data_IF_656559853933
#
_entry.id   IF_656559853933
#
_cell.length_a   1.000
_cell.length_b   1.000
_cell.length_c   1.000
_cell.angle_alpha   90.00
_cell.angle_beta   90.00
_cell.angle_gamma   90.00
#
_symmetry.space_group_name_H-M   'P 1'
#
loop_
_entity.id
_entity.type
_entity.pdbx_description
1 polymer ?
#
# COMPACT_ATOMS: atom_id res chain seq x y z
N UNK A 1 -47.15 -60.05 -21.17
CA UNK A 1 -45.45 -60.67 -20.54
C UNK A 1 -45.07 -59.34 -19.91
N UNK A 2 -45.18 -59.17 -18.70
CA UNK A 2 -44.15 -59.63 -17.55
C UNK A 2 -43.10 -58.28 -17.15
N UNK A 3 -42.95 -57.71 -16.65
CA UNK A 3 -43.51 -57.61 -14.64
C UNK A 3 -42.48 -58.27 -14.05
N UNK A 4 -41.40 -57.89 -13.66
CA UNK A 4 -40.59 -58.23 -11.94
C UNK A 4 -39.59 -57.45 -12.14
N UNK A 5 -38.91 -57.00 -10.63
CA UNK A 5 -39.55 -56.71 -9.45
C UNK A 5 -38.50 -55.97 -8.65
N UNK A 6 -38.98 -55.10 -7.88
CA UNK A 6 -37.97 -54.33 -6.66
C UNK A 6 -37.63 -55.77 -5.88
N UNK A 7 -36.25 -55.33 -4.96
CA UNK A 7 -36.44 -55.61 -3.93
C UNK A 7 -35.28 -55.20 -2.50
N UNK A 8 -35.66 -54.18 -1.76
CA UNK A 8 -34.88 -53.91 -0.75
C UNK A 8 -34.60 -54.79 0.28
N UNK A 9 -33.59 -54.56 0.79
CA UNK A 9 -34.04 -54.66 2.79
C UNK A 9 -32.43 -55.08 2.98
N UNK A 10 -31.84 -54.31 4.49
CA UNK A 10 -31.77 -52.92 5.31
C UNK A 10 -30.40 -52.91 5.84
N UNK A 11 -30.77 -51.76 6.84
CA UNK A 11 -29.67 -51.11 7.56
C UNK A 11 -29.34 -51.94 8.78
N UNK A 12 -27.87 -51.24 9.41
CA UNK A 12 -26.82 -51.55 10.50
C UNK A 12 -26.40 -49.89 10.86
N UNK A 13 -26.66 -49.47 11.89
CA UNK A 13 -26.39 -49.36 13.39
C UNK A 13 -25.25 -48.42 13.45
N UNK A 14 -25.65 -47.34 13.94
CA UNK A 14 -24.36 -46.62 14.84
C UNK A 14 -23.99 -47.42 15.89
N UNK A 15 -22.84 -46.73 16.67
CA UNK A 15 -22.62 -45.89 17.86
C UNK A 15 -21.72 -44.68 17.96
N UNK A 16 -22.21 -43.77 18.53
CA UNK A 16 -21.37 -42.46 18.94
C UNK A 16 -19.69 -42.59 19.63
N UNK A 17 -19.12 -41.71 19.67
CA UNK A 17 -17.75 -41.20 19.94
C UNK A 17 -17.96 -39.88 20.32
N UNK A 18 -18.64 -39.44 21.77
CA UNK A 18 -18.33 -38.24 22.45
C UNK A 18 -16.83 -38.31 22.96
N UNK A 19 -16.27 -37.12 22.93
CA UNK A 19 -14.97 -36.47 23.93
C UNK A 19 -14.65 -35.28 23.21
N UNK A 20 -14.83 -34.73 24.44
CA UNK A 20 -14.72 -33.35 24.87
C UNK A 20 -12.92 -33.00 25.12
N UNK A 21 -12.03 -31.82 24.62
CA UNK A 21 -10.81 -32.34 25.12
C UNK A 21 -10.67 -30.15 24.77
N UNK A 22 -11.15 -29.27 25.79
CA UNK A 22 -10.35 -28.37 26.04
C UNK A 22 -9.35 -27.53 25.31
N UNK A 23 -9.79 -26.09 24.77
CA UNK A 23 -8.90 -24.94 23.90
C UNK A 23 -7.90 -25.08 25.03
N UNK A 24 -6.53 -24.83 25.16
CA UNK A 24 -5.35 -24.11 25.75
C UNK A 24 -5.15 -22.65 24.76
N UNK A 25 -5.27 -21.50 25.58
CA UNK A 25 -4.70 -20.50 24.73
C UNK A 25 -3.59 -20.31 24.51
N UNK A 26 -2.57 -20.37 24.22
CA UNK A 26 -1.14 -19.87 23.84
C UNK A 26 -1.50 -18.67 23.58
N UNK A 27 -1.02 -18.15 25.04
CA UNK A 27 -0.29 -16.64 25.85
C UNK A 27 1.40 -16.71 24.71
N UNK A 28 1.29 -15.93 23.52
CA UNK A 28 2.71 -15.64 23.00
C UNK A 28 3.29 -14.23 23.83
N UNK A 29 3.91 -14.69 24.89
CA UNK A 29 4.54 -13.20 25.44
C UNK A 29 5.74 -12.91 24.69
N UNK A 30 5.62 -11.92 24.02
CA UNK A 30 6.76 -11.29 23.20
C UNK A 30 8.40 -11.09 23.89
N UNK A 31 9.66 -11.39 24.36
CA UNK A 31 10.81 -10.68 24.67
C UNK A 31 10.79 -9.51 24.88
N UNK A 32 11.32 -8.76 25.49
CA UNK A 32 11.46 -7.20 25.82
C UNK A 32 12.64 -7.17 25.06
N UNK A 33 12.78 -6.00 23.80
CA UNK A 33 13.85 -5.69 22.48
C UNK A 33 14.84 -5.06 23.15
N UNK A 34 15.52 -5.80 24.23
CA UNK A 34 16.78 -5.05 24.35
C UNK A 34 18.14 -5.24 22.72
N UNK A 35 17.86 -4.54 22.09
CA UNK A 35 19.13 -3.98 21.20
C UNK A 35 18.68 -3.01 20.53
N UNK A 36 19.88 -1.90 20.50
CA UNK A 36 19.85 -0.75 20.02
C UNK A 36 19.96 -0.89 18.38
N UNK A 37 19.00 -0.51 17.61
CA UNK A 37 19.07 -0.58 16.15
C UNK A 37 19.58 0.75 15.76
N UNK A 38 20.71 1.26 14.86
CA UNK A 38 21.54 1.80 14.61
C UNK A 38 21.00 1.97 13.09
N UNK A 39 20.73 2.84 12.11
CA UNK A 39 20.42 2.33 9.98
C UNK A 39 21.12 2.56 9.69
N UNK A 40 21.12 1.98 8.62
CA UNK A 40 22.73 2.30 8.02
C UNK A 40 22.74 2.76 7.25
N UNK A 41 24.16 3.81 7.25
CA UNK A 41 24.58 4.45 6.59
C UNK A 41 25.24 4.41 5.02
N UNK A 42 24.00 5.21 4.23
CA UNK A 42 24.43 4.73 2.63
C UNK A 42 25.69 5.85 2.10
N UNK A 43 26.64 5.23 1.45
CA UNK A 43 27.64 6.57 0.85
C UNK A 43 27.21 7.08 -0.17
N UNK A 44 27.64 8.28 0.42
CA UNK A 44 27.42 9.47 -1.14
C UNK A 44 28.29 9.82 -2.18
N UNK A 45 27.32 9.30 -3.01
CA UNK A 45 28.67 8.83 -4.93
C UNK A 45 28.56 10.60 -5.37
N UNK A 46 29.47 11.23 -5.41
CA UNK A 46 29.78 12.01 -6.22
C UNK A 46 30.03 12.15 -7.13
N UNK A 47 29.30 13.01 -8.61
CA UNK A 47 28.98 13.07 -9.54
C UNK A 47 30.08 13.93 -10.25
N UNK A 48 31.43 14.03 -10.69
CA UNK A 48 31.92 15.37 -11.59
C UNK A 48 31.44 15.53 -12.79
N UNK A 49 30.84 16.74 -13.39
CA UNK A 49 30.22 17.03 -14.57
C UNK A 49 31.93 17.48 -15.61
N UNK A 50 31.45 17.23 -16.78
CA UNK A 50 32.15 17.46 -17.21
C UNK A 50 31.05 17.79 -18.36
N UNK A 51 31.54 19.10 -19.67
CA UNK A 51 29.95 19.58 -20.55
C UNK A 51 30.81 19.31 -22.22
N UNK A 52 29.66 19.17 -22.72
CA UNK A 52 30.09 19.84 -24.27
C UNK A 52 28.57 20.20 -24.84
N UNK A 53 28.33 21.36 -25.51
CA UNK A 53 27.13 21.67 -26.13
C UNK A 53 26.72 21.21 -27.44
N UNK A 54 25.54 21.48 -27.82
CA UNK A 54 25.00 21.17 -29.09
C UNK A 54 23.53 22.42 -29.31
N UNK A 55 23.20 23.47 -30.05
CA UNK A 55 21.69 23.77 -29.76
C UNK A 55 21.42 23.46 -30.94
N UNK A 56 20.43 23.54 -30.70
CA UNK A 56 19.00 23.16 -32.13
C UNK A 56 17.47 24.38 -31.28
N UNK A 57 17.54 25.04 -31.89
CA UNK A 57 16.58 26.02 -31.77
C UNK A 57 14.73 25.61 -31.68
N UNK A 58 13.86 25.17 -30.83
CA UNK A 58 12.32 24.69 -31.87
C UNK A 58 11.60 25.45 -30.63
N UNK A 59 10.80 26.45 -31.18
CA UNK A 59 9.68 27.39 -30.57
C UNK A 59 8.45 26.71 -30.31
N UNK A 60 7.82 26.25 -29.40
CA UNK A 60 6.51 25.77 -28.67
C UNK A 60 6.41 26.33 -27.01
N UNK A 61 5.67 27.40 -26.68
CA UNK A 61 5.15 27.93 -25.64
C UNK A 61 4.58 26.49 -25.11
N UNK A 62 5.88 26.10 -24.27
CA UNK A 62 4.54 24.88 -23.42
C UNK A 62 5.25 25.80 -21.79
N UNK A 63 4.78 26.44 -20.94
CA UNK A 63 5.04 27.08 -20.02
C UNK A 63 5.11 25.87 -18.78
N UNK A 64 6.18 24.97 -18.75
CA UNK A 64 6.80 24.07 -17.96
C UNK A 64 6.48 25.27 -16.42
N UNK A 65 5.73 24.83 -15.34
CA UNK A 65 5.89 25.73 -14.15
C UNK A 65 7.50 25.55 -13.90
N UNK A 66 8.30 26.80 -13.80
CA UNK A 66 9.70 26.57 -13.06
C UNK A 66 9.55 26.09 -11.89
N UNK A 67 10.24 24.90 -12.02
CA UNK A 67 10.80 24.16 -10.78
C UNK A 67 11.40 25.07 -9.58
N UNK A 68 10.69 26.47 -9.12
CA UNK A 68 11.00 26.66 -7.89
C UNK A 68 10.77 25.34 -6.53
N UNK A 69 11.88 25.94 -5.62
CA UNK A 69 11.67 24.55 -4.88
C UNK A 69 10.34 24.80 -4.35
N UNK A 70 9.58 23.34 -4.75
CA UNK A 70 8.32 23.44 -3.97
C UNK A 70 8.45 22.74 -3.36
N UNK A 71 8.17 23.16 -1.81
CA UNK A 71 8.06 22.63 -0.38
C UNK A 71 7.06 22.38 0.21
N UNK A 72 6.58 21.02 0.70
CA UNK A 72 5.26 20.91 1.68
C UNK A 72 5.96 21.15 2.72
N UNK A 73 4.73 21.91 3.58
CA UNK A 73 4.92 22.56 5.14
C UNK A 73 5.12 21.60 6.28
N UNK A 74 5.72 21.05 7.25
CA UNK A 74 6.12 20.85 7.76
C UNK A 74 4.52 20.64 8.46
N UNK A 75 4.69 19.01 8.89
CA UNK A 75 3.12 19.07 10.12
C UNK A 75 2.18 19.33 8.86
N UNK A 76 1.58 19.31 7.85
CA UNK A 76 0.65 19.75 6.37
C UNK A 76 -0.49 18.03 6.20
N UNK A 77 0.88 17.29 6.32
CA UNK A 77 0.62 15.84 5.57
C UNK A 77 -0.11 14.97 6.44
N UNK A 78 -1.37 14.16 6.62
CA UNK A 78 -2.22 13.13 7.45
C UNK A 78 -2.03 11.67 6.53
N UNK A 79 -1.16 10.71 6.90
CA UNK A 79 -1.25 9.38 6.15
C UNK A 79 -2.22 8.45 6.92
N UNK A 80 -2.88 8.07 5.59
CA UNK A 80 -3.93 6.94 5.81
C UNK A 80 -3.04 5.63 5.63
N UNK A 81 -2.46 4.70 6.68
CA UNK A 81 -1.67 3.54 6.41
C UNK A 81 -2.90 2.33 6.47
N UNK A 82 -3.17 1.94 5.35
CA UNK A 82 -4.47 0.44 5.27
C UNK A 82 -3.70 -0.43 5.32
N UNK A 83 -4.10 -1.34 6.54
CA UNK A 83 -3.66 -2.33 7.08
C UNK A 83 -4.79 -3.19 7.60
N UNK A 84 -6.06 -3.42 7.20
CA UNK A 84 -7.16 -3.87 7.18
C UNK A 84 -7.34 -5.32 6.09
N UNK A 85 -6.69 -5.59 5.29
CA UNK A 85 -6.51 -6.66 4.69
C UNK A 85 -6.38 -7.88 5.12
N UNK A 86 -7.49 -9.04 4.60
CA UNK A 86 -7.79 -10.08 5.37
C UNK A 86 -6.31 -11.28 5.14
N UNK A 87 -5.77 -10.76 3.72
CA UNK A 87 -4.66 -11.38 3.63
C UNK A 87 -5.27 -13.08 2.89
N UNK A 88 -6.44 -13.59 2.33
CA UNK A 88 -6.77 -14.76 1.77
C UNK A 88 -5.66 -15.31 1.33
N UNK A 89 -4.84 -14.92 0.24
CA UNK A 89 -3.50 -15.57 -0.82
C UNK A 89 -2.23 -16.17 0.05
N UNK A 90 -1.92 -16.16 1.09
CA UNK A 90 -0.47 -16.21 1.72
C UNK A 90 -0.88 -17.23 2.95
N UNK A 91 -2.16 -18.34 2.86
CA UNK A 91 -1.87 -19.66 3.73
C UNK A 91 -1.53 -19.13 4.66
N UNK A 92 -1.48 -18.04 5.30
CA UNK A 92 -0.91 -18.10 6.86
C UNK A 92 -2.32 -17.90 7.36
N UNK A 93 -1.53 -18.07 9.45
CA UNK A 93 -3.16 -17.94 10.48
C UNK A 93 -3.25 -16.15 10.73
N UNK A 94 -2.48 -15.62 9.89
CA UNK A 94 -2.79 -14.28 10.19
C UNK A 94 -2.25 -13.30 9.01
N UNK A 95 -2.98 -12.34 8.51
CA UNK A 95 -3.15 -11.50 7.52
C UNK A 95 -1.32 -10.68 7.13
N UNK A 96 -1.11 -10.87 6.48
CA UNK A 96 -0.09 -10.74 5.69
C UNK A 96 0.69 -9.82 6.29
N UNK A 97 0.59 -8.56 6.09
CA UNK A 97 0.87 -7.41 6.56
C UNK A 97 1.46 -7.09 8.07
N UNK A 98 1.23 -8.33 8.87
CA UNK A 98 1.56 -8.79 10.59
C UNK A 98 2.65 -9.19 10.48
N UNK A 99 2.95 -10.23 9.37
CA UNK A 99 4.07 -11.35 9.42
C UNK A 99 5.55 -11.04 9.80
N UNK A 100 6.19 -11.09 10.45
CA UNK A 100 7.35 -10.82 10.41
C UNK A 100 8.46 -10.70 9.05
N UNK A 101 9.30 -9.55 9.40
CA UNK A 101 10.03 -9.32 7.81
C UNK A 101 11.01 -8.67 9.16
N UNK A 102 12.42 -9.97 8.66
CA UNK A 102 13.74 -9.46 9.63
C UNK A 102 12.92 -9.14 11.53
N UNK A 103 12.35 -9.89 12.05
CA UNK A 103 11.65 -9.59 13.55
C UNK A 103 10.69 -8.44 13.85
N UNK A 104 10.38 -7.90 12.32
CA UNK A 104 9.56 -6.82 12.97
C UNK A 104 8.34 -7.02 12.00
N UNK A 105 7.02 -6.62 12.29
CA UNK A 105 5.63 -6.93 11.59
C UNK A 105 5.87 -6.03 10.26
N UNK A 106 5.58 -6.36 9.20
CA UNK A 106 5.68 -5.57 7.76
C UNK A 106 5.04 -4.40 7.71
N UNK A 107 3.48 -4.36 8.73
CA UNK A 107 3.36 -2.91 8.36
C UNK A 107 3.88 -1.59 9.03
N UNK A 108 4.90 -1.78 10.27
CA UNK A 108 5.63 -1.05 11.02
C UNK A 108 6.89 -0.77 10.07
N UNK A 109 7.51 -1.17 9.37
CA UNK A 109 8.35 -0.50 8.14
C UNK A 109 7.57 0.78 7.42
N UNK A 110 6.69 0.18 7.19
CA UNK A 110 6.03 1.78 6.46
C UNK A 110 5.52 2.99 7.68
N UNK A 111 5.25 2.62 9.00
CA UNK A 111 4.85 3.56 9.96
C UNK A 111 5.78 4.11 10.00
N UNK A 112 7.64 3.58 10.37
CA UNK A 112 8.33 4.07 11.17
C UNK A 112 9.11 4.80 9.91
N UNK A 113 9.12 4.76 8.49
CA UNK A 113 9.38 5.50 7.44
C UNK A 113 8.39 6.83 7.15
N UNK A 114 7.13 7.41 7.36
CA UNK A 114 6.48 7.85 7.55
C UNK A 114 6.60 8.68 8.84
N UNK A 115 6.63 8.12 9.51
CA UNK A 115 7.29 8.78 11.14
C UNK A 115 8.34 9.65 11.25
N UNK A 116 9.51 9.40 10.50
CA UNK A 116 10.16 10.01 10.50
C UNK A 116 10.58 11.37 9.70
N UNK A 117 9.52 11.53 8.81
CA UNK A 117 8.79 12.62 7.80
C UNK A 117 8.81 13.58 8.69
N UNK A 118 9.44 14.74 8.45
CA UNK A 118 9.22 16.16 9.10
C UNK A 118 7.23 16.69 8.40
N UNK A 119 6.90 16.43 7.45
CA UNK A 119 5.99 16.87 6.49
C UNK A 119 4.64 16.24 7.02
N UNK A 120 4.89 14.94 8.06
CA UNK A 120 3.73 13.83 8.43
C UNK A 120 3.19 14.96 9.95
N UNK A 121 2.40 15.23 9.87
CA UNK A 121 1.73 15.37 11.18
C UNK A 121 1.31 14.11 12.41
N UNK A 122 0.88 13.57 11.51
CA UNK A 122 0.19 11.96 12.07
C UNK A 122 0.05 10.72 10.95
N UNK A 123 -0.06 9.74 11.23
CA UNK A 123 -0.86 8.58 11.07
C UNK A 123 -1.76 8.11 11.06
N UNK A 124 -3.22 7.78 10.43
CA UNK A 124 -4.49 7.17 10.83
C UNK A 124 -4.20 5.94 9.96
N UNK A 125 -3.92 5.10 11.15
CA UNK A 125 -4.11 3.41 11.01
C UNK A 125 -5.44 2.73 10.36
N UNK A 126 -5.39 2.33 9.68
CA UNK A 126 -6.70 1.49 8.87
C UNK A 126 -6.84 -0.22 9.41
N UNK A 127 -6.97 -0.41 10.55
CA UNK A 127 -6.63 -1.84 11.12
C UNK A 127 -7.78 -2.45 12.12
N UNK A 128 -7.90 -3.77 11.51
CA UNK A 128 -8.91 -4.77 12.80
C UNK A 128 -8.69 -4.24 13.89
N UNK A 129 -9.50 -4.07 15.30
CA UNK A 129 -8.86 -3.99 16.67
C UNK A 129 -8.31 -5.25 16.97
N UNK A 130 -8.00 -6.18 16.62
CA UNK A 130 -8.03 -7.44 17.15
C UNK A 130 -6.14 -7.17 17.27
N UNK A 131 -5.91 -6.27 15.95
CA UNK A 131 -4.05 -6.06 15.45
C UNK A 131 -3.45 -4.92 16.11
N UNK A 132 -4.41 -3.85 16.69
CA UNK A 132 -4.14 -2.58 17.17
C UNK A 132 -3.19 -2.67 17.95
N UNK A 133 -2.85 -3.35 18.89
CA UNK A 133 -1.65 -3.71 19.80
C UNK A 133 0.14 -3.21 19.21
N UNK A 134 -0.14 -4.22 17.67
CA UNK A 134 1.00 -3.91 17.36
C UNK A 134 1.61 -2.47 17.17
N UNK A 135 0.53 -2.11 16.47
CA UNK A 135 0.75 -0.17 16.29
C UNK A 135 0.78 0.83 17.56
N UNK A 136 0.14 0.10 18.69
CA UNK A 136 0.66 1.06 20.03
C UNK A 136 1.30 0.38 20.60
N UNK A 137 2.09 -0.50 20.30
CA UNK A 137 4.00 -0.98 20.97
C UNK A 137 4.26 0.23 20.39
N UNK A 138 3.99 0.36 19.19
CA UNK A 138 5.64 1.48 18.54
C UNK A 138 5.20 2.72 18.48
N UNK A 139 4.35 3.36 19.50
CA UNK A 139 4.08 4.59 19.83
C UNK A 139 4.69 5.62 20.28
N UNK A 140 5.78 4.57 21.36
CA UNK A 140 6.69 4.99 22.18
C UNK A 140 8.17 5.50 21.41
N UNK A 141 8.03 4.65 19.98
CA UNK A 141 9.22 5.27 19.02
C UNK A 141 9.16 6.23 17.74
N UNK A 142 7.90 6.73 18.31
CA UNK A 142 7.84 7.62 17.06
C UNK A 142 7.39 9.52 17.67
N UNK A 143 7.09 10.41 16.74
CA UNK A 143 7.14 11.41 17.08
C UNK A 143 5.79 11.99 16.37
N UNK A 144 4.92 11.40 15.46
CA UNK A 144 3.52 11.58 14.87
C UNK A 144 2.43 11.16 15.52
N UNK A 145 1.29 12.13 15.46
CA UNK A 145 -0.07 11.49 15.83
C UNK A 145 -0.25 10.20 15.66
N UNK A 146 -0.98 9.29 16.20
CA UNK A 146 -1.61 7.63 15.82
C UNK A 146 -2.82 7.96 15.67
N UNK A 147 -3.57 7.72 14.98
CA UNK A 147 -4.81 7.47 15.01
C UNK A 147 -5.73 6.13 14.71
N UNK A 148 -6.54 5.60 14.86
CA UNK A 148 -7.14 4.31 14.42
C UNK A 148 -8.68 4.33 14.33
N UNK A 149 -8.83 3.69 13.06
CA UNK A 149 -10.13 3.42 12.26
C UNK A 149 -10.16 2.23 11.86
N UNK A 150 -11.14 1.28 11.84
CA UNK A 150 -11.90 0.24 11.41
C UNK A 150 -12.31 -0.21 9.67
N UNK A 151 -11.53 -1.22 9.37
CA UNK A 151 -11.35 -1.24 7.93
C UNK A 151 -12.79 -1.49 7.35
N UNK A 152 -13.76 -1.17 5.85
CA UNK A 152 -14.60 -1.20 5.53
C UNK A 152 -14.32 -2.61 4.94
N UNK A 153 -15.87 -2.90 4.28
CA UNK A 153 -16.02 -4.16 3.71
C UNK A 153 -14.91 -4.13 2.19
N UNK A 154 -14.52 -2.89 1.49
CA UNK A 154 -13.51 -2.85 0.51
C UNK A 154 -12.76 -2.38 0.73
N UNK A 155 -11.88 -1.74 -0.40
CA UNK A 155 -10.39 -0.77 -0.01
C UNK A 155 -10.51 0.44 0.20
N UNK A 156 -11.74 0.87 -0.52
CA UNK A 156 -11.95 2.11 -1.07
C UNK A 156 -13.07 2.81 0.54
N UNK A 157 -13.70 1.92 0.91
CA UNK A 157 -14.83 2.20 2.53
C UNK A 157 -13.55 2.29 3.37
N UNK A 158 -12.10 1.05 3.30
CA UNK A 158 -11.17 1.55 4.43
C UNK A 158 -10.40 2.69 4.33
N UNK A 159 -10.16 3.50 2.93
CA UNK A 159 -9.76 4.43 2.87
C UNK A 159 -10.64 5.78 3.07
N UNK A 160 -12.27 5.74 2.64
CA UNK A 160 -12.85 6.45 3.17
C UNK A 160 -13.25 6.33 4.84
N UNK A 161 -13.11 5.49 5.74
CA UNK A 161 -12.93 5.48 7.14
C UNK A 161 -11.98 6.23 7.58
N UNK A 162 -10.36 6.28 7.01
CA UNK A 162 -9.35 6.84 7.28
C UNK A 162 -9.42 8.63 6.67
N UNK A 163 -9.91 8.66 6.06
CA UNK A 163 -10.25 9.82 5.39
C UNK A 163 -11.32 10.77 6.44
N UNK A 164 -11.93 10.18 7.34
CA UNK A 164 -13.01 10.51 8.46
C UNK A 164 -12.14 10.85 9.54
N UNK A 165 -11.24 10.52 9.89
CA UNK A 165 -10.36 10.68 10.86
C UNK A 165 -8.61 11.29 10.71
N UNK A 166 -8.94 12.39 9.39
CA UNK A 166 -7.56 13.02 9.32
C UNK A 166 -7.95 14.16 9.82
N UNK A 167 -6.54 14.81 10.13
CA UNK A 167 -6.62 15.94 10.83
C UNK A 167 -7.46 17.15 9.75
N UNK A 168 -8.28 18.00 10.33
CA UNK A 168 -9.18 18.73 9.48
C UNK A 168 -7.90 19.86 8.57
N UNK A 169 -7.43 20.17 8.84
CA UNK A 169 -5.81 21.28 8.71
C UNK A 169 -5.21 20.42 7.85
N UNK A 170 -5.09 19.37 7.21
CA UNK A 170 -3.89 18.68 6.44
C UNK A 170 -4.06 18.91 5.31
N UNK A 171 -3.07 19.59 4.58
CA UNK A 171 -2.93 20.15 3.28
C UNK A 171 -3.06 19.12 2.22
N UNK A 172 -2.66 17.89 2.82
CA UNK A 172 -2.50 16.47 1.95
C UNK A 172 -2.84 15.36 2.65
N UNK A 173 -3.79 14.35 1.68
CA UNK A 173 -3.90 12.85 2.58
C UNK A 173 -2.93 12.52 1.69
N UNK A 174 -2.34 11.31 2.62
CA UNK A 174 -0.74 10.15 1.87
C UNK A 174 -1.74 8.75 2.23
N UNK A 175 -2.31 8.17 1.16
CA UNK A 175 -2.62 6.73 1.28
C UNK A 175 -1.66 5.74 1.16
N UNK A 176 -1.53 4.77 1.51
CA UNK A 176 -0.76 4.12 1.78
C UNK A 176 -0.71 2.43 2.07
N UNK A 177 -0.67 1.46 1.09
CA UNK A 177 -0.55 0.10 1.64
C UNK A 177 0.44 -0.14 2.87
N UNK A 178 -0.13 -0.69 3.49
CA UNK A 178 1.19 -1.46 4.81
C UNK A 178 2.20 -2.90 4.46
N UNK A 179 1.10 -3.10 3.32
CA UNK A 179 2.04 -3.98 2.85
C UNK A 179 3.06 -4.09 1.74
N UNK A 180 3.28 -2.72 1.66
CA UNK A 180 4.85 -1.92 1.11
C UNK A 180 5.91 -1.71 1.87
N UNK A 181 6.46 -2.17 2.39
CA UNK A 181 7.34 -2.20 3.63
C UNK A 181 8.61 -1.13 3.07
N UNK A 182 8.73 -1.40 1.94
CA UNK A 182 10.00 -0.72 1.53
C UNK A 182 10.28 0.35 0.47
N UNK A 183 9.15 1.38 0.99
CA UNK A 183 8.84 2.50 0.25
C UNK A 183 10.37 3.00 0.95
N UNK A 184 10.65 4.42 0.57
CA UNK A 184 11.55 5.32 0.95
C UNK A 184 11.46 6.48 0.95
N UNK A 185 11.79 7.48 1.57
CA UNK A 185 11.33 8.87 2.48
C UNK A 185 11.60 9.49 1.46
N UNK A 186 12.67 9.00 0.14
CA UNK A 186 13.18 10.46 -0.84
C UNK A 186 11.77 9.86 -2.17
N UNK A 187 11.36 8.51 -2.63
CA UNK A 187 10.10 8.47 -2.98
C UNK A 187 8.69 9.31 -2.51
N UNK A 188 8.76 9.18 -0.98
CA UNK A 188 7.64 9.90 -0.65
C UNK A 188 7.38 11.52 -0.74
N UNK A 189 8.96 11.77 -0.40
CA UNK A 189 9.02 13.22 -0.54
C UNK A 189 8.50 13.98 -2.06
N UNK A 190 9.14 13.33 -3.11
CA UNK A 190 8.50 13.63 -4.27
C UNK A 190 6.98 12.90 -4.57
N UNK A 191 6.54 12.61 -4.32
CA UNK A 191 5.02 12.18 -4.14
C UNK A 191 3.94 13.50 -4.16
N UNK A 192 4.68 13.72 -2.64
CA UNK A 192 4.05 14.83 -1.86
C UNK A 192 4.20 16.07 -2.72
N UNK A 193 5.54 16.49 -2.93
CA UNK A 193 5.66 17.66 -3.98
C UNK A 193 4.61 17.73 -5.32
N UNK A 194 5.21 16.74 -6.17
CA UNK A 194 4.21 16.35 -7.17
C UNK A 194 2.43 16.48 -6.71
N UNK A 195 2.01 16.09 -5.89
CA UNK A 195 0.48 15.76 -5.02
C UNK A 195 0.62 17.53 -4.67
N UNK A 196 1.40 18.11 -4.08
CA UNK A 196 1.18 19.38 -3.93
C UNK A 196 0.81 20.51 -5.08
N UNK A 197 1.38 20.23 -6.02
CA UNK A 197 1.56 21.02 -7.18
C UNK A 197 0.43 20.91 -8.34
N UNK A 198 -0.12 19.29 -8.03
CA UNK A 198 -1.26 18.63 -9.08
C UNK A 198 -2.18 17.93 -8.90
N UNK A 199 -2.75 18.15 -7.21
CA UNK A 199 -3.65 18.19 -6.48
C UNK A 199 -3.73 16.97 -6.47
N UNK A 200 -3.05 15.70 -7.07
CA UNK A 200 -3.52 14.52 -6.95
C UNK A 200 -1.51 14.37 -7.39
N UNK A 201 -1.21 13.28 -6.89
CA UNK A 201 -0.15 12.45 -7.91
C UNK A 201 0.00 11.19 -7.06
N UNK A 202 0.60 10.45 -7.46
CA UNK A 202 0.33 8.40 -7.04
C UNK A 202 2.50 7.89 -7.89
N UNK A 203 2.69 7.21 -6.71
CA UNK A 203 4.07 6.49 -7.37
C UNK A 203 3.70 5.27 -8.41
N UNK A 204 4.55 5.53 -9.54
CA UNK A 204 4.19 4.21 -10.50
C UNK A 204 5.65 4.27 -10.53
N UNK A 205 5.87 2.74 -11.45
CA UNK A 205 7.01 2.57 -12.08
C UNK A 205 6.56 2.38 -13.48
N UNK A 206 7.51 2.62 -14.77
CA UNK A 206 7.10 1.98 -16.66
C UNK A 206 6.75 0.22 -16.10
N UNK A 207 5.71 -0.12 -16.93
CA UNK A 207 5.86 -0.96 -17.04
C UNK A 207 6.99 -2.13 -17.54
N UNK A 208 7.35 -3.35 -17.53
CA UNK A 208 8.18 -4.15 -17.85
C UNK A 208 8.06 -5.33 -18.81
N UNK A 209 7.05 -6.29 -18.22
CA UNK A 209 6.37 -6.71 -18.92
C UNK A 209 5.22 -6.66 -19.89
N UNK A 210 5.58 -7.28 -21.25
CA UNK A 210 4.89 -7.17 -22.62
C UNK A 210 3.27 -7.37 -21.73
N UNK A 211 2.53 -6.51 -21.77
CA UNK A 211 0.96 -6.13 -21.90
C UNK A 211 -0.01 -6.72 -23.07
N UNK A 212 -1.11 -8.17 -22.75
CA UNK A 212 -1.80 -8.53 -23.81
C UNK A 212 -2.87 -8.21 -23.24
N UNK A 213 -4.00 -7.63 -24.20
CA UNK A 213 -5.31 -7.44 -24.09
C UNK A 213 -5.75 -9.14 -24.68
N UNK A 214 -6.55 -9.68 -24.02
CA UNK A 214 -6.98 -10.80 -23.95
C UNK A 214 -8.53 -10.89 -23.97
N UNK A 215 -9.21 -11.39 -24.83
CA UNK A 215 -10.57 -11.85 -24.75
C UNK A 215 -11.07 -12.54 -23.57
N UNK A 216 -12.74 -13.16 -23.57
CA UNK A 216 -13.13 -13.61 -22.69
C UNK A 216 -12.92 -15.09 -22.82
N UNK A 217 -12.44 -15.95 -24.13
CA UNK A 217 -11.60 -17.03 -24.16
C UNK A 217 -10.31 -17.19 -23.80
N UNK A 218 -9.46 -16.05 -23.91
CA UNK A 218 -8.51 -16.17 -23.75
C UNK A 218 -7.27 -16.10 -24.64
N UNK A 219 -7.77 -15.59 -25.78
CA UNK A 219 -6.89 -15.45 -26.89
C UNK A 219 -6.90 -14.02 -26.84
N UNK A 220 -5.31 -13.70 -27.87
CA UNK A 220 -4.83 -12.34 -27.80
C UNK A 220 -5.59 -11.48 -28.98
N UNK A 221 -5.71 -10.22 -28.54
CA UNK A 221 -6.51 -9.26 -28.88
C UNK A 221 -5.78 -8.02 -29.42
N UNK A 222 -4.77 -7.89 -28.67
CA UNK A 222 -3.87 -7.12 -28.97
C UNK A 222 -2.91 -6.89 -28.19
N UNK A 223 -1.57 -6.33 -28.54
CA UNK A 223 -0.53 -5.84 -27.68
C UNK A 223 -0.25 -4.37 -27.23
N UNK A 224 -0.39 -4.27 -25.88
CA UNK A 224 -0.38 -2.72 -25.85
C UNK A 224 0.79 -2.07 -25.72
N UNK A 225 0.90 -0.55 -26.26
CA UNK A 225 1.85 0.11 -26.09
C UNK A 225 2.82 0.08 -24.65
N UNK A 226 3.57 -0.49 -24.33
CA UNK A 226 4.53 -0.66 -22.94
C UNK A 226 5.04 0.60 -22.55
N UNK A 227 5.13 1.53 -23.88
CA UNK A 227 5.86 3.02 -23.44
C UNK A 227 4.63 4.09 -22.46
N UNK A 228 3.41 3.39 -22.79
CA UNK A 228 2.31 4.42 -22.11
C UNK A 228 1.78 3.30 -20.96
N UNK A 229 2.50 2.58 -20.48
CA UNK A 229 1.92 1.61 -19.49
C UNK A 229 2.70 1.62 -18.06
N UNK A 230 2.26 1.95 -16.96
CA UNK A 230 2.40 2.05 -15.58
C UNK A 230 1.94 1.15 -14.92
N UNK A 231 3.06 0.45 -13.70
CA UNK A 231 2.53 -0.35 -12.81
C UNK A 231 2.24 0.43 -11.50
N UNK A 232 1.36 1.31 -11.11
CA UNK A 232 1.06 2.28 -10.14
C UNK A 232 1.51 1.26 -8.86
N UNK A 233 1.82 2.24 -7.57
CA UNK A 233 2.27 1.73 -6.62
C UNK A 233 1.56 2.61 -5.46
N UNK A 234 2.14 2.33 -4.15
CA UNK A 234 1.82 3.32 -3.09
C UNK A 234 2.78 4.47 -2.57
N UNK A 235 2.50 5.37 -1.95
CA UNK A 235 1.48 5.89 -1.88
C UNK A 235 1.25 7.01 -2.74
N UNK A 236 -0.53 7.12 -2.64
CA UNK A 236 -1.13 7.93 -3.53
C UNK A 236 -1.44 9.09 -2.46
N UNK A 237 -1.12 10.25 -3.18
CA UNK A 237 -1.26 11.44 -2.41
C UNK A 237 -2.34 12.62 -3.09
N UNK A 238 -3.12 13.22 -2.28
CA UNK A 238 -4.28 13.81 -3.22
C UNK A 238 -4.92 14.52 -1.77
N UNK A 239 -4.87 15.95 -2.40
CA UNK A 239 -5.50 17.20 -1.85
C UNK A 239 -6.77 17.15 -0.99
N UNK A 240 -6.92 16.80 0.13
CA UNK A 240 -8.63 16.55 0.56
C UNK A 240 -9.91 16.60 0.43
N UNK A 241 -9.70 18.00 -0.02
CA UNK A 241 -10.89 18.90 -0.81
C UNK A 241 -11.38 17.86 -1.99
N UNK A 242 -10.31 17.21 -2.77
CA UNK A 242 -10.53 16.46 -4.22
C UNK A 242 -10.75 15.39 -4.05
N UNK A 243 -10.28 14.57 -2.54
CA UNK A 243 -10.53 13.32 -2.29
C UNK A 243 -12.34 13.17 -1.73
N UNK A 244 -12.02 14.16 -1.20
CA UNK A 244 -14.07 14.22 -0.45
C UNK A 244 -15.02 14.21 -1.07
N UNK A 245 -14.78 15.34 -2.93
CA UNK A 245 -15.62 15.35 -3.55
C UNK A 245 -15.87 14.03 -4.49
N UNK A 246 -14.35 13.66 -4.96
CA UNK A 246 -14.47 12.08 -5.21
C UNK A 246 -15.21 11.07 -4.68
N UNK A 247 -15.21 11.44 -3.16
CA UNK A 247 -16.33 10.21 -2.22
C UNK A 247 -17.16 10.20 -2.59
N UNK A 248 -17.18 11.43 -2.50
CA UNK A 248 -19.31 12.23 -2.77
C UNK A 248 -19.62 11.57 -3.73
N UNK A 249 -19.01 11.75 -5.34
CA UNK A 249 -19.76 11.19 -6.42
C UNK A 249 -19.55 10.14 -5.87
N UNK A 250 -18.66 9.57 -6.17
CA UNK A 250 -18.83 7.93 -5.66
C UNK A 250 -19.75 7.03 -5.28
N UNK A 251 -19.93 7.35 -4.29
CA UNK A 251 -21.21 7.58 -3.14
C UNK A 251 -22.54 7.85 -3.72
N UNK A 252 -22.72 8.92 -4.35
CA UNK A 252 -23.90 8.94 -5.28
C UNK A 252 -23.97 8.26 -6.16
N UNK A 253 -23.37 7.77 -6.78
CA UNK A 253 -23.74 7.31 -7.99
C UNK A 253 -22.93 5.78 -7.92
N UNK A 254 -22.89 5.04 -6.93
CA UNK A 254 -22.94 3.67 -6.51
C UNK A 254 -21.72 3.21 -7.92
N UNK A 255 -20.45 3.79 -7.46
CA UNK A 255 -19.19 2.98 -8.25
C UNK A 255 -18.52 2.69 -8.23
N UNK A 256 -18.07 1.43 -8.58
CA UNK A 256 -16.54 1.17 -7.79
C UNK A 256 -15.49 0.95 -8.26
N UNK A 257 -14.67 1.68 -7.32
CA UNK A 257 -13.03 2.04 -7.55
C UNK A 257 -11.96 1.33 -7.78
N UNK A 258 -11.09 1.12 -8.23
CA UNK A 258 -9.79 0.31 -8.82
C UNK A 258 -8.82 0.03 -7.74
N UNK A 259 -8.87 1.57 -7.69
CA UNK A 259 -7.59 2.42 -6.83
C UNK A 259 -8.18 3.56 -5.97
N UNK A 260 -7.33 4.16 -5.38
CA UNK A 260 -7.58 5.68 -4.62
C UNK A 260 -7.91 6.54 -5.66
N UNK A 261 -6.97 6.80 -6.67
CA UNK A 261 -6.91 8.07 -7.96
C UNK A 261 -7.94 7.53 -9.29
N UNK A 262 -8.62 6.72 -8.75
CA UNK A 262 -9.43 6.28 -9.82
C UNK A 262 -11.15 7.07 -9.36
N UNK A 263 -10.97 7.54 -7.85
CA UNK A 263 -11.92 8.26 -7.27
C UNK A 263 -11.91 9.63 -8.11
N UNK A 264 -10.54 10.20 -8.25
CA UNK A 264 -10.24 11.74 -8.70
C UNK A 264 -10.29 11.30 -10.25
N UNK A 265 -9.72 10.24 -10.90
CA UNK A 265 -10.19 10.24 -12.31
C UNK A 265 -11.69 10.53 -12.81
N UNK A 266 -12.83 9.44 -11.63
CA UNK A 266 -14.34 10.49 -12.26
C UNK A 266 -14.20 11.83 -11.64
N UNK A 267 -13.97 12.44 -11.03
CA UNK A 267 -14.04 14.08 -11.28
C UNK A 267 -13.52 14.85 -12.46
N UNK A 268 -12.90 14.13 -13.78
CA UNK A 268 -11.84 14.28 -14.23
C UNK A 268 -10.80 15.94 -14.04
N UNK A 269 -10.36 15.19 -13.06
CA UNK A 269 -9.12 15.70 -12.64
C UNK A 269 -7.64 14.58 -12.52
N UNK A 270 -6.79 15.69 -13.29
CA UNK A 270 -5.78 14.54 -13.95
C UNK A 270 -4.79 13.56 -12.71
N UNK A 271 -4.14 12.76 -12.47
CA UNK A 271 -3.46 12.16 -11.72
C UNK A 271 -2.15 12.41 -12.11
N UNK A 272 -1.54 13.05 -11.70
CA UNK A 272 0.41 12.91 -12.10
C UNK A 272 0.84 11.81 -11.52
N UNK A 273 1.55 11.12 -12.47
CA UNK A 273 2.31 10.02 -12.06
C UNK A 273 4.09 10.32 -11.95
N UNK A 274 3.99 9.90 -10.12
CA UNK A 274 5.69 10.61 -9.77
C UNK A 274 6.51 8.95 -10.04
N UNK A 275 7.68 9.36 -10.63
CA UNK A 275 8.07 7.72 -11.11
C UNK A 275 8.85 7.13 -9.87
N UNK A 276 8.59 6.40 -9.08
CA UNK A 276 9.32 5.47 -7.75
C UNK A 276 10.39 4.37 -8.22
N UNK A 277 10.26 3.49 -7.21
CA UNK A 277 11.55 2.72 -7.52
C UNK A 277 10.58 1.46 -7.20
N UNK A 278 11.31 0.49 -7.95
CA UNK A 278 11.23 -0.77 -8.23
C UNK A 278 11.08 -1.83 -7.06
N UNK A 279 11.85 -1.43 -6.37
CA UNK A 279 11.86 -1.69 -4.77
C UNK A 279 10.40 -1.96 -4.19
N UNK A 280 9.82 -0.67 -4.51
CA UNK A 280 8.97 -0.25 -3.76
C UNK A 280 7.94 -1.70 -3.95
N UNK A 281 7.88 -3.02 -3.21
CA UNK A 281 7.20 -3.92 -4.05
C UNK A 281 5.87 -4.22 -2.68
N UNK A 282 5.22 -4.67 -3.09
CA UNK A 282 3.79 -5.11 -2.46
C UNK A 282 4.19 -6.56 -2.10
N UNK A 283 3.98 -6.79 -0.54
CA UNK A 283 4.10 -8.13 -0.29
C UNK A 283 3.06 -8.92 -0.39
N UNK A 284 2.66 -9.56 -1.50
CA UNK A 284 1.91 -10.64 -1.87
C UNK A 284 1.66 -12.30 -1.64
N UNK A 285 2.76 -12.44 -1.55
CA UNK A 285 3.54 -13.84 -2.07
C UNK A 285 4.89 -14.11 -1.14
N UNK A 286 5.10 -15.78 -0.23
CA UNK A 286 6.28 -15.86 0.10
C UNK A 286 7.48 -15.57 -0.24
N UNK A 287 7.40 -15.11 -1.93
CA UNK A 287 8.69 -15.06 -2.89
C UNK A 287 9.08 -13.54 -2.39
N UNK A 288 7.94 -12.98 -2.56
CA UNK A 288 7.94 -11.27 -2.25
C UNK A 288 8.64 -10.64 -0.83
N UNK A 289 8.51 -11.87 0.31
CA UNK A 289 9.29 -12.01 1.88
C UNK A 289 10.54 -11.97 1.39
N UNK A 290 11.47 -12.76 0.52
CA UNK A 290 12.53 -13.32 0.75
C UNK A 290 13.46 -12.34 0.00
N UNK A 291 12.58 -11.74 -1.26
CA UNK A 291 12.60 -10.35 -2.11
C UNK A 291 12.98 -9.47 -0.74
N UNK A 292 12.37 -9.23 -0.33
CA UNK A 292 12.08 -7.83 0.82
C UNK A 292 13.68 -7.94 1.75
N UNK A 293 13.47 -9.50 2.18
CA UNK A 293 14.82 -9.34 3.38
C UNK A 293 16.32 -9.50 3.03
N UNK A 294 16.52 -9.42 1.13
CA UNK A 294 17.61 -9.50 1.00
C UNK A 294 17.82 -7.50 0.39
N UNK A 295 17.03 -6.88 0.36
CA UNK A 295 16.75 -5.52 0.21
C UNK A 295 17.04 -4.77 1.17
N UNK A 296 16.73 -5.46 2.15
CA UNK A 296 16.89 -4.39 3.65
C UNK A 296 18.09 -5.44 3.95
N UNK A 297 18.85 -6.24 3.52
CA UNK A 297 20.44 -6.57 4.11
C UNK A 297 20.64 -7.17 2.87
N UNK A 298 21.52 -6.39 2.24
CA UNK A 298 22.33 -6.76 0.89
C UNK A 298 23.73 -7.41 1.07
N UNK A 299 24.34 -7.20 2.83
CA UNK A 299 25.49 -8.38 2.89
C UNK A 299 25.22 -9.56 3.40
N UNK A 300 24.01 -10.03 3.95
CA UNK A 300 23.51 -11.46 4.00
C UNK A 300 24.05 -12.64 2.80
N UNK A 301 24.72 -13.20 2.73
CA UNK A 301 25.66 -14.03 1.82
C UNK A 301 24.63 -15.27 2.42
N UNK A 302 23.79 -16.11 1.81
CA UNK A 302 23.20 -17.62 2.37
C UNK A 302 24.78 -18.06 2.06
#
# INVERSE_FOLDING_TARGET
MELVGVKQVPLSTNPLFTSSSTLVPFHLSFPPPNLHFQPPKFPKLTTKHTSSASKIHCSSISAKPTQGNVVVKEKSVSVILLAGGKGKRMGASMPKQYLPLMDQPIALYSLYTFSQMVEVKEIVVVCDPSYRDIFEGAQEKIHVGLKFTEPGKERQDSVYSGLQAVDSDAELVCIHDSARPLVSSQDIDKVLKDAWLHGAAVLGVPAKATIKEANSDRFVVKTLDRKTLWEMQTPQVIKPALLKEGFDLVNRKGLEVTDDVSIVEHLNHPVYITEGSYSNIKITTPDDLIFAERILNPGSSH
#
